data_IF_078298855933
#
_entry.id   IF_078298855933
#
_cell.length_a   1.000
_cell.length_b   1.000
_cell.length_c   1.000
_cell.angle_alpha   90.00
_cell.angle_beta   90.00
_cell.angle_gamma   90.00
#
_symmetry.space_group_name_H-M   'P 1'
#
loop_
_entity.id
_entity.type
_entity.pdbx_description
1 polymer ?
#
# COMPACT_ATOMS: atom_id res chain seq x y z
N UNK A 1 -42.46 -13.03 -14.88
CA UNK A 1 -41.32 -12.82 -13.90
C UNK A 1 -41.34 -11.59 -12.97
N UNK A 2 -41.85 -11.57 -12.07
CA UNK A 2 -41.66 -10.13 -10.81
C UNK A 2 -42.03 -10.77 -9.23
N UNK A 3 -42.28 -12.25 -9.48
CA UNK A 3 -42.53 -12.71 -8.04
C UNK A 3 -41.35 -13.05 -7.13
N UNK A 4 -40.08 -13.29 -7.85
CA UNK A 4 -38.81 -13.74 -7.31
C UNK A 4 -38.17 -12.92 -6.50
N UNK A 5 -38.72 -11.37 -6.92
CA UNK A 5 -37.54 -9.98 -6.08
C UNK A 5 -38.13 -9.77 -4.73
N UNK A 6 -39.31 -10.13 -4.45
CA UNK A 6 -39.78 -9.52 -2.72
C UNK A 6 -40.10 -10.85 -1.94
N UNK A 7 -39.54 -12.26 -2.34
CA UNK A 7 -39.13 -12.64 -1.67
C UNK A 7 -37.78 -12.79 -1.26
N UNK A 8 -37.14 -12.16 -1.43
CA UNK A 8 -35.43 -12.10 -1.43
C UNK A 8 -35.65 -10.57 -0.35
N UNK A 9 -36.47 -10.05 -0.52
CA UNK A 9 -36.20 -8.37 0.56
C UNK A 9 -36.85 -8.66 2.12
N UNK A 10 -38.32 -10.02 1.73
CA UNK A 10 -38.57 -10.31 3.01
C UNK A 10 -37.77 -11.24 3.93
N UNK A 11 -36.45 -11.99 3.41
CA UNK A 11 -35.45 -12.72 4.29
C UNK A 11 -34.27 -11.64 4.55
N UNK A 12 -33.96 -10.89 4.02
CA UNK A 12 -32.81 -10.04 4.38
C UNK A 12 -33.68 -9.22 5.51
N UNK A 13 -34.65 -8.68 5.48
CA UNK A 13 -35.19 -7.94 6.59
C UNK A 13 -35.76 -8.82 8.24
N UNK A 14 -36.20 -9.97 7.86
CA UNK A 14 -36.18 -11.00 8.85
C UNK A 14 -34.88 -11.03 9.38
N UNK A 15 -34.01 -11.34 8.68
CA UNK A 15 -32.47 -11.56 9.40
C UNK A 15 -31.62 -10.15 10.41
N UNK A 16 -32.28 -8.90 9.47
CA UNK A 16 -31.60 -7.53 10.21
C UNK A 16 -32.52 -7.43 11.86
N UNK A 17 -34.01 -7.99 11.80
CA UNK A 17 -34.55 -7.16 12.64
C UNK A 17 -34.82 -8.82 14.04
N UNK A 18 -33.67 -9.62 14.09
CA UNK A 18 -33.29 -10.50 15.10
C UNK A 18 -32.35 -10.75 15.73
N UNK A 19 -31.09 -9.82 15.40
CA UNK A 19 -30.04 -9.56 15.98
C UNK A 19 -29.78 -7.62 16.93
N UNK A 20 -30.95 -7.15 16.98
CA UNK A 20 -31.40 -6.43 17.55
C UNK A 20 -32.66 -6.09 18.30
N UNK A 21 -32.89 -6.94 19.59
CA UNK A 21 -32.02 -6.31 20.80
C UNK A 21 -31.57 -7.13 21.87
N UNK A 22 -30.48 -6.96 22.27
CA UNK A 22 -30.08 -8.46 23.37
C UNK A 22 -28.65 -7.32 24.40
N UNK A 23 -28.68 -6.23 24.84
CA UNK A 23 -27.94 -5.04 25.23
C UNK A 23 -28.22 -4.47 26.02
N UNK A 24 -29.81 -4.44 26.52
CA UNK A 24 -30.50 -3.33 27.37
C UNK A 24 -31.34 -4.15 27.72
N UNK A 25 -31.24 -3.90 29.53
CA UNK A 25 -32.41 -4.11 30.88
C UNK A 25 -32.34 -5.91 30.84
N UNK A 26 -30.87 -6.27 32.00
CA UNK A 26 -31.56 -6.66 32.99
C UNK A 26 -29.96 -6.24 34.00
N UNK A 27 -30.80 -4.95 34.17
CA UNK A 27 -29.79 -4.64 35.86
C UNK A 27 -30.73 -5.04 37.02
N UNK A 28 -29.99 -6.51 37.34
CA UNK A 28 -30.31 -6.48 39.16
C UNK A 28 -29.03 -7.73 39.97
N UNK A 29 -28.04 -6.65 40.33
CA UNK A 29 -27.67 -7.10 41.64
C UNK A 29 -27.29 -8.89 41.58
N UNK A 30 -25.90 -9.47 41.96
CA UNK A 30 -24.72 -8.48 42.47
C UNK A 30 -23.63 -9.46 42.62
N UNK A 31 -22.50 -8.44 43.13
CA UNK A 31 -21.26 -8.98 43.83
C UNK A 31 -20.37 -9.69 42.62
N UNK A 32 -19.73 -8.57 42.03
CA UNK A 32 -17.81 -8.74 42.33
C UNK A 32 -17.31 -7.39 42.36
N UNK A 33 -16.97 -6.52 42.89
CA UNK A 33 -16.28 -5.31 41.96
C UNK A 33 -14.67 -5.13 41.20
N UNK A 34 -15.21 -4.66 39.85
CA UNK A 34 -13.64 -4.59 39.35
C UNK A 34 -14.40 -3.47 38.45
N UNK A 35 -13.31 -2.25 38.43
CA UNK A 35 -14.26 -1.20 37.50
C UNK A 35 -14.38 -1.17 36.03
N UNK A 36 -14.95 0.43 35.65
CA UNK A 36 -15.60 0.01 34.17
C UNK A 36 -14.07 0.28 33.22
N UNK A 37 -12.49 -0.18 33.36
CA UNK A 37 -11.77 0.39 32.82
C UNK A 37 -11.39 -0.29 32.42
N UNK A 38 -10.92 -2.15 32.18
CA UNK A 38 -10.82 -3.36 31.38
C UNK A 38 -11.42 -3.47 29.69
N UNK A 39 -12.67 -3.55 30.04
CA UNK A 39 -13.26 -3.76 28.35
C UNK A 39 -12.68 -2.57 27.26
N UNK A 40 -12.63 -1.52 27.56
CA UNK A 40 -12.52 -0.01 26.65
C UNK A 40 -11.47 -0.59 26.16
N UNK A 41 -9.73 -1.13 27.13
CA UNK A 41 -8.66 -1.30 26.98
C UNK A 41 -8.33 -2.32 25.86
N UNK A 42 -8.88 -3.25 26.08
CA UNK A 42 -9.24 -4.29 24.99
C UNK A 42 -9.43 -4.28 23.89
N UNK A 43 -10.61 -3.41 23.58
CA UNK A 43 -10.94 -2.48 22.21
C UNK A 43 -10.06 -1.79 21.67
N UNK A 44 -8.99 -0.95 22.49
CA UNK A 44 -8.44 -0.09 21.52
C UNK A 44 -6.89 -0.69 20.85
N UNK A 45 -6.50 -1.56 21.93
CA UNK A 45 -5.29 -3.03 21.21
C UNK A 45 -5.80 -3.47 20.00
N UNK A 46 -7.03 -4.01 20.11
CA UNK A 46 -7.65 -4.70 18.97
C UNK A 46 -7.62 -3.91 18.01
N UNK A 47 -8.29 -2.62 17.66
CA UNK A 47 -8.64 -1.78 16.63
C UNK A 47 -6.81 -1.66 15.68
N UNK A 48 -5.87 -1.08 16.91
CA UNK A 48 -4.56 -0.55 16.75
C UNK A 48 -3.93 -1.76 15.81
N UNK A 49 -4.28 -3.29 16.54
CA UNK A 49 -3.57 -4.43 15.78
C UNK A 49 -4.14 -4.43 14.29
N UNK A 50 -5.70 -4.60 13.98
CA UNK A 50 -6.00 -4.14 12.65
C UNK A 50 -5.46 -3.09 12.02
N UNK A 51 -5.22 -2.32 12.38
CA UNK A 51 -4.53 -1.05 11.75
C UNK A 51 -3.13 -1.41 11.02
N UNK A 52 -1.80 -1.62 11.72
CA UNK A 52 -1.03 -2.23 11.34
C UNK A 52 -0.86 -3.19 10.74
N UNK A 53 -1.61 -4.43 10.56
CA UNK A 53 -2.29 -5.50 9.94
C UNK A 53 -2.08 -5.10 8.69
N UNK A 54 -3.67 -4.17 8.28
CA UNK A 54 -3.93 -3.76 7.23
C UNK A 54 -2.53 -3.14 6.31
N UNK A 55 -1.68 -2.25 7.19
CA UNK A 55 -0.60 -1.28 6.47
C UNK A 55 0.36 -2.12 5.76
N UNK A 56 0.80 -3.16 6.95
CA UNK A 56 1.83 -4.40 6.24
C UNK A 56 1.32 -5.26 5.17
N UNK A 57 -0.53 -5.50 4.52
CA UNK A 57 -0.96 -6.13 3.80
C UNK A 57 -0.65 -5.44 2.35
N UNK A 58 -1.04 -3.93 2.56
CA UNK A 58 -0.93 -3.24 1.47
C UNK A 58 0.59 -2.89 1.35
N UNK A 59 1.56 -2.69 2.15
CA UNK A 59 3.17 -3.10 1.34
C UNK A 59 3.54 -4.13 1.20
N UNK A 60 3.04 -5.49 1.39
CA UNK A 60 3.54 -6.23 0.49
C UNK A 60 2.84 -6.62 -0.47
N UNK A 61 1.78 -5.85 -0.63
CA UNK A 61 0.35 -6.04 -2.18
C UNK A 61 1.52 -4.93 -2.93
N UNK A 62 2.18 -3.63 -2.56
CA UNK A 62 3.05 -2.65 -3.50
C UNK A 62 4.18 -3.63 -4.04
N UNK A 63 4.88 -4.31 -2.57
CA UNK A 63 6.02 -4.97 -3.02
C UNK A 63 6.23 -5.87 -3.97
N UNK A 64 4.95 -6.61 -4.61
CA UNK A 64 4.64 -7.99 -5.40
C UNK A 64 4.12 -7.07 -6.36
N UNK A 65 3.34 -5.93 -6.70
CA UNK A 65 3.26 -5.22 -7.81
C UNK A 65 4.79 -4.72 -8.10
N UNK A 66 5.25 -4.20 -7.58
CA UNK A 66 6.52 -3.57 -8.02
C UNK A 66 7.63 -4.47 -8.19
N UNK A 67 7.52 -5.90 -7.70
CA UNK A 67 8.00 -6.93 -8.42
C UNK A 67 7.53 -7.38 -9.77
N UNK A 68 6.09 -7.50 -10.13
CA UNK A 68 5.46 -8.01 -11.30
C UNK A 68 6.14 -6.67 -12.30
N UNK A 69 6.43 -5.64 -11.90
CA UNK A 69 7.33 -4.88 -13.22
C UNK A 69 8.80 -4.83 -12.80
N UNK A 70 9.46 -5.80 -12.78
CA UNK A 70 10.87 -6.31 -12.51
C UNK A 70 11.43 -5.53 -11.73
N UNK A 71 10.89 -4.91 -10.89
CA UNK A 71 12.08 -3.69 -9.92
C UNK A 71 12.99 -3.90 -9.29
N UNK A 72 13.07 -5.12 -8.88
CA UNK A 72 14.44 -6.04 -8.52
C UNK A 72 15.60 -6.33 -9.93
N UNK A 73 15.32 -6.03 -10.90
CA UNK A 73 16.19 -5.65 -12.52
C UNK A 73 16.58 -4.92 -12.78
N UNK A 74 14.92 -3.89 -13.14
CA UNK A 74 15.44 -1.92 -13.68
C UNK A 74 16.04 -1.34 -12.25
N UNK A 75 15.28 -1.31 -11.33
CA UNK A 75 15.44 -0.50 -9.87
C UNK A 75 15.86 -0.99 -8.22
N UNK A 76 17.08 -1.76 -8.16
CA UNK A 76 17.50 -2.84 -7.08
C UNK A 76 17.63 -2.08 -5.90
N UNK A 77 18.31 -1.08 -6.61
CA UNK A 77 18.66 0.31 -4.86
C UNK A 77 17.02 0.62 -4.30
N UNK A 78 15.98 1.07 -5.07
CA UNK A 78 15.03 1.08 -3.91
C UNK A 78 14.19 0.06 -4.42
N UNK A 79 14.07 -1.24 -4.66
CA UNK A 79 13.82 -2.28 -4.21
C UNK A 79 13.87 -2.37 -3.11
N UNK A 80 15.57 -2.90 -3.05
CA UNK A 80 16.20 -3.16 -1.94
C UNK A 80 15.77 -2.42 -0.66
N UNK A 81 15.62 -1.15 -0.49
CA UNK A 81 15.17 -0.56 0.46
C UNK A 81 13.82 -0.70 0.69
N UNK A 82 12.91 -0.49 -0.36
CA UNK A 82 11.25 -1.23 0.04
C UNK A 82 11.08 -2.60 1.14
N UNK A 83 11.97 -3.46 0.82
CA UNK A 83 12.31 -4.69 1.90
C UNK A 83 12.52 -4.47 3.04
N UNK A 84 13.70 -4.03 3.26
CA UNK A 84 14.32 -3.75 4.56
C UNK A 84 12.98 -2.91 5.12
N UNK A 85 12.61 -1.57 4.86
CA UNK A 85 10.98 -1.32 5.84
C UNK A 85 10.67 -2.02 5.90
N UNK A 86 9.46 -3.37 5.09
CA UNK A 86 9.20 -4.66 5.27
C UNK A 86 9.48 -4.91 6.32
N UNK A 87 10.84 -5.36 6.51
CA UNK A 87 11.61 -6.62 7.17
C UNK A 87 11.25 -5.79 8.48
N UNK A 88 11.83 -4.35 8.67
CA UNK A 88 12.03 -3.49 10.18
C UNK A 88 10.59 -3.51 10.30
N UNK A 89 9.42 -3.00 9.45
CA UNK A 89 8.25 -3.32 10.04
C UNK A 89 7.44 -4.80 10.63
N UNK A 90 7.96 -5.76 10.45
CA UNK A 90 7.78 -7.09 10.39
C UNK A 90 8.67 -7.58 11.69
N UNK A 91 9.62 -6.95 11.61
CA UNK A 91 10.44 -7.13 13.46
C UNK A 91 9.87 -6.46 14.31
N UNK A 92 9.50 -5.57 14.22
CA UNK A 92 8.85 -4.34 14.70
C UNK A 92 7.27 -4.70 15.44
N UNK A 93 6.18 -5.62 14.57
CA UNK A 93 5.19 -6.00 14.95
C UNK A 93 5.42 -7.57 15.33
N UNK A 94 6.42 -8.13 15.61
CA UNK A 94 7.07 -8.99 16.24
C UNK A 94 7.27 -8.86 17.28
N UNK A 95 7.89 -7.42 17.66
CA UNK A 95 8.10 -7.37 19.35
C UNK A 95 7.29 -6.37 19.96
N UNK A 96 5.96 -5.62 18.94
CA UNK A 96 4.73 -5.18 20.04
C UNK A 96 4.51 -6.60 20.16
N UNK A 97 3.57 -7.77 19.24
CA UNK A 97 3.00 -8.73 19.97
C UNK A 97 3.60 -9.54 20.78
N UNK A 98 5.12 -9.45 20.98
CA UNK A 98 5.78 -10.12 22.11
C UNK A 98 5.70 -9.34 23.69
N UNK A 99 5.32 -8.06 23.46
CA UNK A 99 5.33 -7.10 24.45
C UNK A 99 3.62 -7.25 24.92
N UNK A 100 2.99 -7.09 24.28
CA UNK A 100 1.18 -7.39 24.29
C UNK A 100 0.82 -8.17 25.07
N UNK A 101 2.06 -9.38 25.25
CA UNK A 101 1.75 -10.76 26.39
C UNK A 101 2.94 -10.18 27.00
N UNK A 102 2.73 -10.56 28.39
CA UNK A 102 1.52 -10.01 29.43
C UNK A 102 2.07 -9.35 30.40
N UNK A 103 2.23 -8.05 29.97
CA UNK A 103 3.11 -7.17 30.97
C UNK A 103 1.82 -5.84 31.27
N UNK A 104 1.12 -6.13 32.55
CA UNK A 104 -0.54 -5.05 32.50
C UNK A 104 -0.97 -4.30 32.74
N UNK A 105 0.61 -3.19 32.91
CA UNK A 105 0.23 -1.76 33.75
C UNK A 105 0.91 -0.83 33.30
N UNK A 106 2.00 -1.04 32.31
CA UNK A 106 3.34 -0.15 32.72
C UNK A 106 3.63 0.28 31.35
N UNK A 107 2.65 0.13 29.85
CA UNK A 107 3.48 -0.03 28.13
C UNK A 107 2.17 0.16 27.57
N UNK A 108 1.27 0.95 28.26
CA UNK A 108 0.37 1.20 27.06
C UNK A 108 0.64 2.99 26.15
N UNK A 109 1.70 3.66 26.87
CA UNK A 109 2.01 4.75 25.84
C UNK A 109 3.28 4.09 25.04
N UNK A 110 3.94 3.11 25.60
CA UNK A 110 5.13 2.20 24.41
C UNK A 110 4.76 1.32 23.16
N UNK A 111 3.29 0.68 23.63
CA UNK A 111 2.73 -0.04 22.54
C UNK A 111 1.74 0.89 21.76
N UNK A 112 1.42 1.80 22.13
CA UNK A 112 0.66 2.99 21.46
C UNK A 112 2.23 3.30 20.14
N UNK A 113 3.32 3.70 20.84
CA UNK A 113 4.31 4.35 19.88
C UNK A 113 4.96 3.28 19.38
N UNK A 114 4.90 1.71 18.97
CA UNK A 114 4.83 1.21 18.34
C UNK A 114 4.14 0.44 17.34
N UNK A 115 3.32 0.37 17.96
CA UNK A 115 1.99 0.15 16.58
C UNK A 115 2.35 1.29 15.70
N UNK A 116 2.09 2.47 15.72
CA UNK A 116 2.26 3.55 15.04
C UNK A 116 3.44 3.83 14.00
N UNK A 117 4.88 3.30 14.69
CA UNK A 117 5.92 2.85 14.13
C UNK A 117 5.93 1.63 13.31
N UNK A 118 5.31 0.60 13.56
CA UNK A 118 5.13 -0.35 12.60
C UNK A 118 3.94 0.07 11.30
N UNK A 119 2.85 1.18 11.57
CA UNK A 119 2.54 1.29 10.28
C UNK A 119 3.26 2.46 9.77
N UNK A 120 4.04 3.44 10.70
CA UNK A 120 4.80 4.60 9.34
C UNK A 120 6.04 3.67 8.63
N UNK A 121 6.61 2.36 9.45
CA UNK A 121 7.44 1.93 8.47
C UNK A 121 6.96 0.86 7.54
N UNK A 122 5.89 0.54 7.44
CA UNK A 122 4.92 -0.02 6.61
C UNK A 122 4.53 0.77 5.36
N UNK A 123 3.86 1.71 5.68
CA UNK A 123 3.63 3.14 4.60
C UNK A 123 4.94 3.37 3.85
N UNK A 124 6.21 3.74 5.06
CA UNK A 124 7.57 4.10 3.97
C UNK A 124 7.98 2.79 2.79
N UNK A 125 7.64 1.51 3.24
CA UNK A 125 8.05 0.33 2.74
C UNK A 125 6.60 0.31 1.12
N UNK A 126 5.38 0.52 1.62
CA UNK A 126 4.78 1.15 0.68
C UNK A 126 4.76 1.63 -0.49
N UNK A 127 5.14 2.63 -0.21
CA UNK A 127 5.91 3.80 -0.81
C UNK A 127 6.94 3.73 -1.90
N UNK A 128 8.11 3.36 -1.03
CA UNK A 128 9.39 3.15 -1.50
C UNK A 128 9.36 2.26 -2.80
N UNK A 129 8.30 1.01 -2.80
CA UNK A 129 8.06 -0.03 -3.54
C UNK A 129 7.33 0.23 -4.38
N UNK A 130 6.39 1.42 -4.70
CA UNK A 130 5.88 2.13 -5.57
C UNK A 130 6.96 2.81 -6.33
N UNK A 131 8.03 3.79 -5.54
CA UNK A 131 8.98 4.47 -6.26
C UNK A 131 9.55 3.30 -7.35
N UNK A 132 9.92 2.70 -6.44
CA UNK A 132 11.12 1.31 -7.06
C UNK A 132 10.04 0.55 -8.62
N UNK A 133 8.56 0.64 -8.53
CA UNK A 133 8.18 -0.25 -9.46
C UNK A 133 8.38 0.85 -10.60
N UNK A 134 7.51 2.49 -10.59
CA UNK A 134 7.47 3.38 -11.07
C UNK A 134 8.98 3.87 -12.39
N UNK A 135 10.11 3.39 -11.28
CA UNK A 135 11.43 3.75 -11.86
C UNK A 135 11.61 2.52 -13.02
N UNK A 136 11.00 1.46 -12.18
CA UNK A 136 11.03 0.13 -13.47
C UNK A 136 10.95 0.35 -14.68
N UNK A 137 9.59 0.66 -14.77
CA UNK A 137 8.68 1.30 -16.33
C UNK A 137 9.11 2.40 -16.73
N UNK A 138 9.88 3.40 -15.92
CA UNK A 138 10.86 4.33 -16.45
C UNK A 138 11.57 4.07 -17.73
N UNK A 139 12.92 2.99 -16.67
CA UNK A 139 13.83 2.27 -17.13
C UNK A 139 13.76 1.36 -18.39
N UNK A 140 12.41 0.59 -18.81
CA UNK A 140 12.12 -0.31 -19.38
C UNK A 140 11.35 0.38 -20.56
N UNK A 141 10.55 1.54 -20.72
CA UNK A 141 10.80 2.52 -21.39
C UNK A 141 11.51 3.28 -22.11
N UNK A 142 12.49 4.09 -21.54
CA UNK A 142 13.68 4.35 -21.64
C UNK A 142 14.40 3.45 -22.65
N UNK A 143 14.45 2.18 -22.50
CA UNK A 143 15.36 1.09 -23.23
C UNK A 143 14.51 0.99 -24.92
N UNK A 144 12.93 0.98 -24.35
CA UNK A 144 12.31 0.72 -25.82
C UNK A 144 12.33 2.19 -26.57
N UNK A 145 12.06 2.66 -26.26
CA UNK A 145 12.01 4.16 -26.73
C UNK A 145 13.30 4.58 -27.81
N UNK A 146 14.68 4.18 -27.04
CA UNK A 146 16.18 4.04 -27.54
C UNK A 146 16.21 2.94 -28.88
N UNK A 147 15.55 2.40 -28.48
CA UNK A 147 15.51 0.99 -29.60
C UNK A 147 14.98 1.18 -30.42
N UNK A 148 13.14 1.95 -30.71
CA UNK A 148 12.90 2.29 -31.60
C UNK A 148 13.20 3.42 -32.11
N UNK A 149 13.67 4.75 -31.46
CA UNK A 149 14.56 5.56 -32.54
C UNK A 149 15.74 5.72 -33.12
N UNK A 150 16.42 3.43 -33.13
CA UNK A 150 17.58 3.40 -33.60
C UNK A 150 16.79 3.01 -35.04
N UNK A 151 15.82 2.10 -34.90
CA UNK A 151 14.83 1.47 -35.50
C UNK A 151 14.22 2.34 -36.45
N UNK A 152 14.02 4.05 -36.11
CA UNK A 152 13.62 4.81 -37.32
C UNK A 152 14.91 5.19 -37.79
N UNK A 153 15.78 5.65 -36.96
CA UNK A 153 17.24 5.98 -37.61
C UNK A 153 17.57 5.37 -38.85
N UNK A 154 17.41 4.25 -38.78
CA UNK A 154 18.18 3.02 -39.55
C UNK A 154 16.62 3.20 -41.29
N UNK A 155 15.83 3.03 -40.91
CA UNK A 155 14.65 3.01 -41.58
C UNK A 155 15.10 4.66 -42.97
N UNK A 156 15.98 5.88 -41.97
CA UNK A 156 16.23 6.74 -42.77
C UNK A 156 17.19 6.41 -43.44
N UNK A 157 18.11 5.76 -43.11
CA UNK A 157 19.20 5.51 -43.85
C UNK A 157 19.61 4.44 -44.76
N UNK A 158 18.81 3.43 -44.60
CA UNK A 158 18.39 2.23 -45.90
C UNK A 158 17.61 2.95 -46.80
N UNK A 159 16.28 3.97 -46.43
CA UNK A 159 15.41 4.02 -47.88
C UNK A 159 15.61 5.33 -48.67
N UNK A 160 16.43 5.49 -49.97
CA UNK A 160 16.78 6.11 -51.14
C UNK A 160 15.52 7.25 -51.14
N UNK A 161 14.16 6.40 -51.13
CA UNK A 161 13.59 7.14 -51.53
C UNK A 161 12.81 8.35 -50.05
N UNK A 162 13.62 8.34 -49.15
CA UNK A 162 13.11 9.41 -47.77
C UNK A 162 11.77 9.55 -47.55
N UNK A 163 10.87 9.20 -48.11
CA UNK A 163 9.28 8.69 -48.56
C UNK A 163 8.73 8.22 -47.07
N UNK A 164 7.75 9.03 -46.51
CA UNK A 164 6.92 8.08 -45.40
C UNK A 164 6.69 6.58 -45.53
N UNK A 165 6.90 5.75 -45.21
CA UNK A 165 6.70 4.10 -45.42
C UNK A 165 5.02 4.17 -44.16
N UNK A 166 4.45 2.88 -44.17
CA UNK A 166 3.67 2.76 -43.25
C UNK A 166 4.37 2.12 -41.73
N UNK A 167 5.28 1.32 -41.93
CA UNK A 167 6.12 1.31 -40.86
C UNK A 167 7.03 2.65 -40.17
N UNK A 168 7.27 3.42 -40.85
CA UNK A 168 7.42 4.41 -40.18
C UNK A 168 6.52 5.22 -39.30
N UNK A 169 5.59 5.24 -39.77
CA UNK A 169 4.23 5.91 -39.32
C UNK A 169 3.82 5.06 -38.19
N UNK A 170 3.95 3.96 -37.94
CA UNK A 170 3.81 3.02 -36.65
C UNK A 170 4.67 2.95 -35.90
N UNK A 171 6.15 3.45 -36.15
CA UNK A 171 7.35 3.43 -35.63
C UNK A 171 7.03 4.58 -34.59
N UNK A 172 6.72 5.86 -35.04
CA UNK A 172 6.49 7.11 -34.81
C UNK A 172 5.62 6.84 -33.59
N UNK A 173 4.37 6.25 -33.97
CA UNK A 173 2.85 5.74 -32.98
C UNK A 173 3.33 5.02 -31.65
N UNK A 174 4.01 3.80 -32.03
CA UNK A 174 4.73 3.62 -30.68
C UNK A 174 5.98 4.38 -29.92
N UNK A 175 6.32 5.27 -30.65
CA UNK A 175 7.11 5.88 -29.71
C UNK A 175 6.56 6.91 -29.28
N UNK A 176 5.59 7.37 -29.45
CA UNK A 176 4.81 8.57 -29.03
C UNK A 176 4.01 7.85 -27.85
N UNK A 177 3.62 6.48 -27.61
CA UNK A 177 3.15 5.66 -27.07
C UNK A 177 3.68 5.68 -25.25
N UNK A 178 5.45 5.27 -25.82
CA UNK A 178 6.06 4.75 -24.82
C UNK A 178 7.00 5.86 -24.09
N UNK A 179 6.50 7.25 -24.86
CA UNK A 179 7.06 8.11 -24.11
C UNK A 179 5.91 9.06 -23.36
N UNK A 180 4.40 8.39 -23.68
CA UNK A 180 3.26 8.78 -22.73
C UNK A 180 3.75 7.84 -21.40
N UNK A 181 3.86 6.26 -21.34
CA UNK A 181 3.97 5.70 -20.27
C UNK A 181 5.03 6.46 -19.38
N UNK A 182 6.10 6.37 -20.06
CA UNK A 182 7.38 6.95 -19.56
C UNK A 182 7.05 8.57 -18.50
N UNK A 183 6.33 9.04 -19.50
CA UNK A 183 5.58 10.85 -18.39
C UNK A 183 4.66 9.90 -17.55
N UNK A 184 3.71 9.22 -17.57
CA UNK A 184 3.05 8.89 -16.62
C UNK A 184 3.52 8.13 -15.08
N UNK A 185 4.76 6.93 -15.65
CA UNK A 185 5.97 6.62 -14.93
C UNK A 185 6.39 7.56 -13.75
N UNK A 186 7.14 8.48 -14.32
CA UNK A 186 7.43 10.10 -13.57
C UNK A 186 6.84 10.94 -12.98
N UNK A 187 5.58 11.12 -13.20
CA UNK A 187 4.74 11.66 -12.62
C UNK A 187 4.22 10.55 -11.16
N UNK A 188 3.96 9.62 -10.89
CA UNK A 188 3.72 8.18 -9.89
C UNK A 188 5.18 8.25 -9.53
N UNK A 189 5.78 8.20 -9.90
CA UNK A 189 6.95 8.10 -8.72
C UNK A 189 7.46 9.62 -8.04
N UNK A 190 7.33 10.79 -8.91
CA UNK A 190 7.15 11.75 -8.22
C UNK A 190 6.00 12.47 -7.37
N UNK A 191 4.73 11.44 -7.31
CA UNK A 191 4.00 11.61 -5.80
C UNK A 191 4.33 10.51 -5.40
N UNK A 192 5.04 9.32 -5.20
CA UNK A 192 4.78 8.36 -4.49
C UNK A 192 6.73 9.29 -3.71
N UNK A 193 7.23 9.64 -4.34
CA UNK A 193 8.55 10.34 -3.06
C UNK A 193 8.11 11.57 -2.72
N UNK A 194 7.17 12.36 -3.08
CA UNK A 194 6.84 13.56 -2.09
C UNK A 194 6.12 12.97 -0.92
N UNK A 195 5.14 11.48 -1.22
CA UNK A 195 4.86 11.12 0.25
C UNK A 195 5.32 10.75 1.03
N UNK A 196 6.39 9.58 0.67
CA UNK A 196 7.66 9.30 1.20
C UNK A 196 8.53 10.40 1.90
N UNK A 197 8.88 11.45 1.07
CA UNK A 197 9.15 12.71 1.89
C UNK A 197 8.15 13.29 3.24
N UNK A 198 7.18 13.52 3.00
CA UNK A 198 6.71 13.87 4.58
C UNK A 198 6.43 12.24 5.30
N UNK A 199 6.39 11.29 5.16
CA UNK A 199 6.44 10.24 6.39
C UNK A 199 7.79 10.01 6.64
N UNK A 200 9.04 10.64 6.01
CA UNK A 200 10.41 10.61 6.70
C UNK A 200 10.57 11.84 7.60
N UNK A 201 9.38 12.87 7.40
CA UNK A 201 9.80 13.99 8.20
C UNK A 201 8.97 13.79 9.41
N UNK A 202 8.03 13.02 9.35
CA UNK A 202 6.91 12.63 10.15
C UNK A 202 7.51 11.97 11.19
N UNK A 203 8.49 10.81 10.69
CA UNK A 203 9.67 9.98 11.46
C UNK A 203 10.89 10.79 12.34
N UNK A 204 10.73 11.86 12.01
CA UNK A 204 11.83 12.95 12.58
C UNK A 204 11.82 13.86 13.53
N UNK A 205 9.89 13.91 12.93
CA UNK A 205 9.54 14.97 14.30
C UNK A 205 9.39 14.55 16.24
N UNK A 206 10.70 15.00 16.34
CA UNK A 206 10.92 14.77 17.78
C UNK A 206 9.84 15.06 18.71
N UNK A 207 9.07 14.69 19.67
CA UNK A 207 8.06 15.21 20.62
C UNK A 207 8.55 16.62 20.98
N UNK A 208 7.80 17.33 21.04
CA UNK A 208 7.73 18.76 21.76
C UNK A 208 8.06 18.95 23.13
N UNK A 209 9.17 19.04 23.75
CA UNK A 209 9.68 19.70 25.04
C UNK A 209 8.57 19.96 26.32
#
# INVERSE_FOLDING_TARGET
>A
MRYWRRSIHRMVFGVVVVLVPCTLWTGSLALLGTGPSTWLRTGLADAQEIVFVKALEEANKAIQEARDFEADIYAPGEFALALNYLAQAKDEAKTFRSEAQPKQDTHLFSARKSGEAVSLLAEKAQYQAKVAGAKAIEVKSDREITAIKAQVADTFNTDVNRSFTPLREQLLGELGAMEAVRKEARRARARAESVLHTLTLEGQATPAP
#
